data_IF_632811985445
#
_entry.id   IF_632811985445
#
_cell.length_a   1.000
_cell.length_b   1.000
_cell.length_c   1.000
_cell.angle_alpha   90.00
_cell.angle_beta   90.00
_cell.angle_gamma   90.00
#
_symmetry.space_group_name_H-M   'P 1'
#
loop_
_entity.id
_entity.type
_entity.pdbx_description
1 polymer ?
#
# COMPACT_ATOMS: atom_id res chain seq x y z
N UNK A 1 -6.45 -14.83 -6.46
CA UNK A 1 -6.84 -15.34 -5.25
C UNK A 1 -7.27 -14.09 -4.31
N UNK A 2 -8.52 -14.47 -3.68
CA UNK A 2 -9.83 -13.60 -3.37
C UNK A 2 -9.01 -13.40 -1.56
N UNK A 3 -9.53 -11.75 -1.43
CA UNK A 3 -8.29 -11.27 -0.13
C UNK A 3 -9.33 -11.80 0.94
N UNK A 4 -8.51 -12.48 1.93
CA UNK A 4 -9.39 -12.79 2.95
C UNK A 4 -9.45 -12.00 4.21
N UNK A 5 -10.51 -11.14 5.01
CA UNK A 5 -10.82 -10.17 5.68
C UNK A 5 -9.84 -10.66 6.82
N UNK A 6 -9.82 -9.29 8.03
CA UNK A 6 -9.59 -9.35 9.17
C UNK A 6 -10.67 -9.09 10.28
N UNK A 7 -10.55 -8.51 11.24
CA UNK A 7 -11.12 -8.16 12.34
C UNK A 7 -11.19 -6.49 12.07
N UNK A 8 -10.20 -5.70 11.91
CA UNK A 8 -9.85 -4.47 12.20
C UNK A 8 -8.68 -3.89 11.09
N UNK A 9 -8.85 -2.53 10.89
CA UNK A 9 -7.79 -2.03 10.07
C UNK A 9 -7.98 -0.57 11.00
N UNK A 10 -6.69 -0.22 10.99
CA UNK A 10 -6.13 1.27 11.63
C UNK A 10 -6.46 2.54 10.71
N UNK A 11 -7.09 3.13 11.15
CA UNK A 11 -7.32 4.79 10.31
C UNK A 11 -7.29 6.05 10.69
N UNK A 12 -6.51 6.86 11.08
CA UNK A 12 -5.93 8.02 10.84
C UNK A 12 -6.19 8.15 12.73
N UNK A 13 -5.18 7.04 13.64
CA UNK A 13 -5.33 7.25 14.71
C UNK A 13 -6.35 6.40 15.43
N UNK A 14 -7.01 5.37 14.97
CA UNK A 14 -7.73 4.62 15.60
C UNK A 14 -7.73 3.40 14.93
N UNK A 15 -8.13 1.65 15.46
CA UNK A 15 -8.65 0.60 15.05
C UNK A 15 -10.02 1.00 14.98
N UNK A 16 -10.48 0.51 13.51
CA UNK A 16 -11.89 0.63 13.13
C UNK A 16 -12.32 -0.87 12.63
N UNK A 17 -13.44 -1.63 12.26
CA UNK A 17 -13.98 -2.71 11.67
C UNK A 17 -13.52 -2.68 10.15
N UNK A 18 -13.18 -3.52 9.66
CA UNK A 18 -12.70 -4.17 8.71
C UNK A 18 -14.30 -3.15 7.50
N UNK A 19 -15.31 -3.82 7.93
CA UNK A 19 -16.63 -3.29 6.89
C UNK A 19 -16.31 -1.64 6.97
N UNK A 20 -16.15 -1.20 7.86
CA UNK A 20 -16.78 0.51 8.37
C UNK A 20 -15.09 0.84 7.49
N UNK A 21 -13.92 0.59 7.37
CA UNK A 21 -13.14 1.17 6.34
C UNK A 21 -13.46 1.77 4.88
N UNK A 22 -14.10 2.66 4.70
CA UNK A 22 -14.74 2.68 3.75
C UNK A 22 -14.54 4.58 3.30
N UNK A 23 -13.77 4.77 1.85
CA UNK A 23 -13.88 6.14 1.07
C UNK A 23 -15.30 6.47 0.15
N UNK A 24 -15.51 8.21 0.40
CA UNK A 24 -16.33 8.43 -0.23
C UNK A 24 -15.64 8.28 -2.34
N UNK A 25 -16.65 8.29 -3.02
CA UNK A 25 -16.39 7.78 -4.01
C UNK A 25 -15.84 9.65 -4.93
N UNK A 26 -16.19 10.77 -4.56
CA UNK A 26 -15.62 12.21 -4.74
C UNK A 26 -14.47 11.71 -4.07
N UNK A 27 -13.84 11.37 -3.45
CA UNK A 27 -12.34 11.57 -2.79
C UNK A 27 -11.09 11.68 -3.82
N UNK A 28 -10.32 12.61 -3.74
CA UNK A 28 -9.39 13.17 -4.79
C UNK A 28 -8.44 11.99 -4.87
N UNK A 29 -8.19 10.91 -4.67
CA UNK A 29 -7.64 9.31 -5.07
C UNK A 29 -8.09 8.62 -5.55
N UNK A 30 -9.49 8.61 -5.80
CA UNK A 30 -10.04 7.77 -7.08
C UNK A 30 -10.06 8.13 -8.55
N UNK A 31 -10.26 9.79 -8.54
CA UNK A 31 -10.15 9.92 -9.48
C UNK A 31 -8.45 10.76 -10.34
N UNK A 32 -7.57 10.85 -9.38
CA UNK A 32 -6.20 11.07 -9.74
C UNK A 32 -4.88 10.12 -9.84
N UNK A 33 -5.74 8.71 -8.85
CA UNK A 33 -4.49 8.36 -8.56
C UNK A 33 -3.94 8.59 -6.79
N UNK A 34 -3.68 9.72 -6.75
CA UNK A 34 -2.87 10.15 -5.74
C UNK A 34 -2.88 9.55 -4.33
N UNK A 35 -2.27 8.35 -3.95
CA UNK A 35 -1.68 8.08 -3.01
C UNK A 35 -0.46 7.04 -3.00
N UNK A 36 -0.07 6.97 -1.97
CA UNK A 36 1.76 6.20 -1.40
C UNK A 36 1.26 4.96 -0.63
N UNK A 37 1.88 4.10 -1.27
CA UNK A 37 1.77 2.94 0.02
C UNK A 37 2.59 2.20 -0.03
N UNK A 38 2.73 0.98 1.03
CA UNK A 38 4.11 -0.05 1.01
C UNK A 38 3.04 -1.27 1.42
N UNK A 39 4.21 -2.83 0.98
CA UNK A 39 3.17 -3.71 1.24
C UNK A 39 5.05 -4.46 1.64
N UNK A 40 4.64 -4.59 3.41
CA UNK A 40 5.48 -5.42 4.59
C UNK A 40 5.26 -6.83 4.75
N UNK A 41 6.25 -7.46 4.74
CA UNK A 41 5.91 -9.21 5.08
C UNK A 41 5.94 -9.44 6.51
N UNK A 42 4.86 -9.69 7.57
CA UNK A 42 5.36 -10.19 8.59
C UNK A 42 5.47 -11.71 8.80
N UNK A 43 6.26 -12.30 9.35
CA UNK A 43 6.58 -13.44 9.76
C UNK A 43 6.53 -14.59 10.95
N UNK A 44 6.46 -15.71 11.09
CA UNK A 44 6.27 -16.29 11.88
C UNK A 44 7.53 -17.03 12.73
N UNK A 45 7.55 -16.51 13.74
CA UNK A 45 9.33 -17.04 14.16
C UNK A 45 9.23 -18.09 15.73
N UNK A 46 9.23 -18.63 15.98
CA UNK A 46 9.37 -19.75 16.84
C UNK A 46 8.85 -18.88 18.47
N UNK A 47 9.25 -18.10 18.82
CA UNK A 47 8.43 -17.22 20.01
C UNK A 47 7.58 -15.78 19.40
N UNK A 48 7.38 -15.60 18.42
CA UNK A 48 7.19 -14.40 18.39
C UNK A 48 6.46 -13.96 17.14
N UNK A 49 5.80 -13.10 16.37
CA UNK A 49 5.56 -12.82 15.01
C UNK A 49 6.63 -11.65 14.41
N UNK A 50 7.69 -11.72 13.07
CA UNK A 50 8.29 -10.82 13.17
C UNK A 50 7.82 -9.69 12.02
N UNK A 51 7.99 -8.85 11.65
CA UNK A 51 7.88 -7.37 10.78
C UNK A 51 9.37 -7.11 10.24
N UNK A 52 9.24 -7.63 8.89
CA UNK A 52 10.18 -7.82 8.27
C UNK A 52 10.77 -6.13 7.78
N UNK A 53 11.57 -5.82 8.39
CA UNK A 53 12.53 -4.38 7.71
C UNK A 53 11.53 -3.19 8.08
N UNK A 54 10.47 -3.10 8.76
CA UNK A 54 9.54 -1.94 9.64
C UNK A 54 9.82 -0.81 9.13
N UNK A 55 10.84 -0.58 9.89
CA UNK A 55 11.86 1.23 9.98
C UNK A 55 12.06 1.62 7.90
N UNK A 56 12.43 0.74 7.12
CA UNK A 56 12.55 0.85 6.18
C UNK A 56 11.61 1.24 5.37
N UNK A 57 10.51 0.25 5.61
CA UNK A 57 9.44 0.57 4.85
C UNK A 57 8.70 2.07 5.26
N UNK A 58 8.65 1.99 6.55
CA UNK A 58 8.14 3.29 6.98
C UNK A 58 8.56 4.58 5.96
N UNK A 59 10.33 4.84 5.87
CA UNK A 59 10.78 5.55 5.82
C UNK A 59 10.65 5.41 4.71
N UNK A 60 10.51 4.69 3.42
CA UNK A 60 10.01 5.00 1.98
C UNK A 60 8.40 5.30 1.85
N UNK A 61 7.91 4.92 3.29
CA UNK A 61 5.95 5.59 2.77
C UNK A 61 6.60 6.85 2.74
N UNK A 62 7.18 7.70 3.84
CA UNK A 62 7.17 9.19 4.30
C UNK A 62 7.87 9.38 2.91
N UNK A 63 8.78 8.98 2.57
CA UNK A 63 9.62 9.51 1.35
C UNK A 63 8.92 9.48 -0.09
N UNK A 64 8.69 8.63 0.12
CA UNK A 64 7.20 9.03 -1.59
C UNK A 64 6.01 9.63 -1.52
N UNK A 65 5.18 9.76 -0.23
CA UNK A 65 4.72 10.78 0.48
C UNK A 65 5.31 12.38 0.29
N UNK A 66 6.35 12.63 0.54
CA UNK A 66 7.14 13.73 0.81
C UNK A 66 7.14 14.59 -1.10
N UNK A 67 7.76 13.17 -2.12
CA UNK A 67 8.06 13.16 -3.35
C UNK A 67 6.45 13.74 -3.70
N UNK A 68 5.15 13.42 -3.53
CA UNK A 68 4.09 13.95 -3.94
C UNK A 68 3.45 15.10 -2.81
N UNK A 69 4.11 16.17 -2.35
CA UNK A 69 4.04 17.20 -1.06
C UNK A 69 2.92 16.34 -0.48
N UNK A 70 2.92 14.96 -0.24
CA UNK A 70 1.77 14.68 0.95
C UNK A 70 1.88 14.97 1.91
N UNK A 71 1.27 15.86 3.24
CA UNK A 71 1.96 15.35 4.81
C UNK A 71 1.11 14.57 5.30
N UNK A 72 2.02 13.76 5.17
CA UNK A 72 0.98 12.94 6.15
C UNK A 72 1.48 12.97 7.73
N UNK A 73 0.18 13.12 8.85
CA UNK A 73 0.15 14.02 9.95
C UNK A 73 0.70 12.45 10.76
N UNK A 74 1.83 11.85 10.64
CA UNK A 74 2.11 11.01 11.14
C UNK A 74 3.89 11.22 11.52
N UNK A 75 4.59 10.96 12.50
CA UNK A 75 6.17 10.48 12.31
C UNK A 75 6.21 9.07 11.81
N UNK A 76 7.62 8.98 11.82
CA UNK A 76 8.05 7.04 11.36
C UNK A 76 7.54 6.36 12.65
N UNK A 77 7.63 7.19 14.17
CA UNK A 77 7.27 6.03 14.98
C UNK A 77 6.03 5.24 15.43
N UNK A 78 5.05 6.94 15.70
CA UNK A 78 3.83 6.46 15.02
C UNK A 78 3.36 5.66 14.20
N UNK A 79 3.45 5.46 13.06
CA UNK A 79 3.44 4.57 11.71
C UNK A 79 3.78 3.59 12.06
N UNK A 80 4.82 3.18 13.01
CA UNK A 80 5.82 2.12 13.49
C UNK A 80 4.89 0.96 14.09
N UNK A 81 4.44 1.93 15.30
CA UNK A 81 3.75 1.56 16.95
C UNK A 81 1.98 1.37 15.79
N UNK A 82 1.85 1.81 14.91
CA UNK A 82 0.20 1.67 14.33
C UNK A 82 0.25 -0.04 13.66
N UNK A 83 1.45 0.24 13.04
CA UNK A 83 1.67 -1.12 12.20
C UNK A 83 1.41 -2.45 13.31
N UNK A 84 2.79 -2.03 14.23
CA UNK A 84 2.40 -3.16 15.34
C UNK A 84 0.97 -3.71 15.48
N UNK A 85 0.08 -2.17 16.38
CA UNK A 85 -1.13 -2.18 16.86
C UNK A 85 -1.80 -3.42 15.92
N UNK A 86 -1.85 -2.27 14.96
CA UNK A 86 -2.87 -3.63 13.46
C UNK A 86 -2.52 -5.08 13.57
N UNK A 87 -1.40 -5.11 13.59
CA UNK A 87 -0.92 -6.74 13.41
C UNK A 87 -1.26 -7.65 14.81
N UNK A 88 -1.52 -6.69 15.88
CA UNK A 88 -1.63 -7.66 17.31
C UNK A 88 -3.09 -7.72 17.75
N UNK A 89 -3.69 -6.88 17.18
CA UNK A 89 -5.18 -6.57 17.21
C UNK A 89 -5.75 -7.88 16.72
N UNK A 90 -5.15 -8.17 15.78
CA UNK A 90 -5.87 -8.98 14.77
C UNK A 90 -5.47 -10.33 14.52
N UNK A 91 -4.26 -10.41 15.57
CA UNK A 91 -3.42 -11.79 16.33
C UNK A 91 -3.14 -12.72 15.12
N UNK A 92 -2.72 -12.03 13.31
CA UNK A 92 -2.38 -13.16 12.44
C UNK A 92 -0.83 -13.26 12.15
N UNK A 93 -0.11 -14.03 11.64
CA UNK A 93 0.79 -14.26 11.10
C UNK A 93 1.06 -15.69 10.69
N UNK A 94 1.88 -15.73 9.64
CA UNK A 94 2.31 -14.67 8.50
C UNK A 94 1.63 -14.33 7.88
N UNK A 95 1.30 -12.66 8.24
CA UNK A 95 0.86 -11.72 7.03
C UNK A 95 1.18 -10.82 6.26
N UNK A 96 0.55 -10.08 4.80
CA UNK A 96 0.65 -8.83 4.71
C UNK A 96 0.25 -7.89 5.33
N UNK A 97 1.41 -7.00 4.95
CA UNK A 97 0.68 -5.37 5.81
C UNK A 97 0.85 -4.34 4.43
N UNK A 98 -0.26 -3.49 4.35
CA UNK A 98 -0.59 -2.70 3.47
C UNK A 98 -0.86 -1.10 4.40
N UNK A 99 0.33 -0.55 4.82
CA UNK A 99 -0.33 0.80 5.22
C UNK A 99 -0.05 1.73 3.73
N UNK A 100 -1.17 2.73 3.72
CA UNK A 100 -1.27 3.67 2.28
C UNK A 100 -1.56 4.86 3.24
N UNK A 101 -1.46 5.82 2.55
CA UNK A 101 -1.50 7.23 2.50
C UNK A 101 -2.18 7.53 1.26
N UNK A 102 -3.09 8.86 1.41
CA UNK A 102 -4.07 9.15 0.22
C UNK A 102 -4.70 10.58 0.46
N UNK A 103 -4.98 11.34 -0.49
CA UNK A 103 -5.43 12.53 -0.81
C UNK A 103 -6.90 11.85 -0.64
N UNK A 104 -7.52 12.32 0.13
CA UNK A 104 -9.20 12.17 0.24
C UNK A 104 -10.48 12.69 0.22
N UNK A 105 -11.46 13.10 0.70
CA UNK A 105 -12.62 13.73 0.27
C UNK A 105 -12.38 15.23 0.60
N UNK A 106 -12.79 15.68 -0.21
CA UNK A 106 -12.38 17.34 0.30
C UNK A 106 -12.87 18.42 -0.83
N UNK A 107 -12.07 18.41 -2.10
CA UNK A 107 -11.90 19.16 -2.99
C UNK A 107 -11.94 18.59 -4.10
N UNK A 108 -12.23 18.87 -5.54
CA UNK A 108 -12.36 18.19 -6.85
C UNK A 108 -11.24 18.97 -7.54
N UNK A 109 -10.10 18.35 -8.45
CA UNK A 109 -9.40 19.00 -9.40
C UNK A 109 -7.96 18.68 -9.44
N UNK A 110 -7.43 19.03 -10.49
CA UNK A 110 -6.11 18.48 -10.26
C UNK A 110 -4.77 18.91 -9.56
N UNK A 111 -5.26 20.05 -8.38
CA UNK A 111 -4.83 20.32 -7.49
C UNK A 111 -4.73 19.88 -6.35
N UNK A 112 -4.19 19.04 -5.64
CA UNK A 112 -4.64 18.31 -4.58
C UNK A 112 -4.21 18.95 -2.97
N UNK A 113 -3.47 20.06 -3.13
CA UNK A 113 -3.24 20.56 -1.93
C UNK A 113 -4.06 21.04 -0.81
N UNK A 114 -5.60 21.67 -0.96
CA UNK A 114 -6.23 21.47 0.14
C UNK A 114 -6.95 20.17 0.07
N UNK A 115 -6.98 19.16 -0.27
CA UNK A 115 -7.59 17.71 -0.09
C UNK A 115 -7.03 17.02 1.22
N UNK A 116 -7.48 16.53 2.22
CA UNK A 116 -6.96 16.31 3.79
C UNK A 116 -6.03 14.87 3.13
N UNK A 117 -5.26 14.44 3.46
CA UNK A 117 -4.20 13.43 4.06
C UNK A 117 -4.90 12.17 5.08
N UNK A 118 -5.45 10.87 3.97
CA UNK A 118 -5.52 9.86 4.92
C UNK A 118 -5.17 9.01 5.12
N UNK A 119 -4.75 8.29 5.90
CA UNK A 119 -3.92 7.13 6.41
C UNK A 119 -4.78 5.55 6.90
N UNK A 120 -4.39 4.42 6.24
CA UNK A 120 -5.01 2.90 6.39
C UNK A 120 -3.66 2.48 6.64
N UNK A 121 -4.36 1.42 7.62
CA UNK A 121 -3.28 0.15 7.96
C UNK A 121 -4.14 -1.12 7.97
N UNK A 122 -3.77 -1.51 6.75
CA UNK A 122 -4.54 -3.03 7.04
C UNK A 122 -3.58 -4.32 6.87
N UNK A 123 -3.82 -5.58 7.47
CA UNK A 123 -3.47 -6.94 7.76
C UNK A 123 -3.96 -7.76 6.86
N UNK A 124 -3.55 -8.51 6.23
CA UNK A 124 -4.29 -9.62 5.72
C UNK A 124 -3.43 -11.06 5.46
N UNK A 125 -4.34 -12.31 5.80
CA UNK A 125 -3.53 -13.08 4.86
C UNK A 125 -2.93 -13.38 3.27
N UNK A 126 -1.48 -13.68 3.32
CA UNK A 126 -1.17 -13.87 1.47
C UNK A 126 -0.39 -14.33 1.70
N UNK A 127 -0.29 -15.73 0.95
CA UNK A 127 0.56 -16.82 0.53
C UNK A 127 1.91 -16.05 -0.50
N UNK A 128 2.37 -17.37 -0.95
CA UNK A 128 3.37 -17.06 -1.61
C UNK A 128 3.15 -16.42 -3.12
N UNK A 129 3.86 -15.26 -3.65
CA UNK A 129 3.73 -14.37 -4.46
C UNK A 129 3.60 -14.90 -5.50
N UNK A 130 4.50 -15.69 -5.92
CA UNK A 130 4.74 -17.06 -6.88
C UNK A 130 4.25 -18.19 -6.78
N UNK A 131 3.39 -19.06 -6.82
CA UNK A 131 2.67 -20.69 -6.61
C UNK A 131 4.19 -21.70 -7.16
N UNK A 132 4.16 -22.35 -6.42
CA UNK A 132 4.97 -23.24 -6.69
C UNK A 132 6.82 -22.76 -6.40
N UNK A 133 7.77 -24.14 -6.77
CA UNK A 133 9.45 -23.95 -5.92
C UNK A 133 10.17 -23.78 -7.40
N UNK A 134 9.03 -23.88 -8.58
CA UNK A 134 10.13 -24.14 -9.62
C UNK A 134 10.80 -22.66 -10.63
N UNK A 135 10.16 -21.60 -9.98
CA UNK A 135 10.61 -20.24 -10.72
C UNK A 135 9.36 -19.33 -11.19
N UNK A 136 9.66 -18.66 -12.10
CA UNK A 136 8.61 -17.85 -12.81
C UNK A 136 8.94 -18.23 -14.37
N UNK A 137 8.06 -18.40 -15.35
CA UNK A 137 8.12 -17.78 -16.56
C UNK A 137 8.44 -16.34 -16.70
N UNK A 138 9.06 -15.72 -17.66
CA UNK A 138 9.12 -14.29 -18.09
C UNK A 138 8.98 -14.08 -19.62
N UNK A 139 8.84 -12.89 -19.49
CA UNK A 139 8.43 -12.49 -20.71
C UNK A 139 8.96 -10.66 -20.93
N UNK A 140 9.72 -9.97 -22.07
CA UNK A 140 9.34 -8.44 -22.12
C UNK A 140 8.22 -8.10 -22.94
N UNK A 141 8.02 -7.14 -21.70
CA UNK A 141 6.31 -6.61 -22.31
C UNK A 141 6.77 -5.32 -23.34
N UNK A 142 5.40 -4.93 -23.94
CA UNK A 142 5.79 -4.00 -25.35
C UNK A 142 5.43 -2.86 -24.61
N UNK A 143 4.80 -2.92 -23.19
CA UNK A 143 4.81 -1.65 -22.29
C UNK A 143 6.46 -1.47 -21.67
N UNK A 144 6.51 0.21 -22.08
CA UNK A 144 7.82 0.59 -21.33
C UNK A 144 6.78 0.48 -19.66
N UNK A 145 8.10 0.79 -18.94
CA UNK A 145 7.87 1.10 -17.37
C UNK A 145 8.07 2.45 -17.34
N UNK A 146 7.79 3.52 -16.29
CA UNK A 146 7.93 5.21 -16.10
C UNK A 146 8.86 5.41 -17.58
N UNK A 147 8.97 6.35 -18.12
CA UNK A 147 9.69 7.44 -19.16
C UNK A 147 10.15 8.19 -18.47
N UNK A 148 11.93 8.28 -18.44
CA UNK A 148 12.28 9.82 -17.99
C UNK A 148 11.59 11.34 -17.96
N UNK A 149 11.43 11.70 -16.99
CA UNK A 149 10.96 13.46 -16.86
C UNK A 149 9.17 12.96 -16.74
N UNK A 150 8.59 12.28 -16.73
CA UNK A 150 7.24 11.94 -16.44
C UNK A 150 7.04 11.49 -15.06
N UNK A 151 7.02 10.35 -14.70
CA UNK A 151 6.44 10.07 -13.22
C UNK A 151 7.78 9.86 -12.10
N UNK A 152 7.49 10.45 -10.93
CA UNK A 152 8.59 9.82 -9.72
C UNK A 152 8.52 8.77 -9.71
N UNK A 153 9.49 8.03 -10.58
CA UNK A 153 9.75 5.86 -10.17
C UNK A 153 10.26 5.51 -8.98
N UNK A 154 10.84 6.64 -8.05
CA UNK A 154 10.99 6.61 -6.82
C UNK A 154 10.41 6.29 -5.98
N UNK A 155 8.40 6.53 -6.15
CA UNK A 155 7.89 6.79 -5.28
C UNK A 155 6.97 5.28 -5.29
N UNK A 156 6.92 5.06 -3.82
CA UNK A 156 5.83 3.86 -4.27
C UNK A 156 4.59 4.47 -4.43
N UNK A 157 4.42 4.62 -5.72
CA UNK A 157 2.47 6.01 -5.97
C UNK A 157 1.58 4.85 -6.50
N UNK A 158 0.27 4.90 -6.07
CA UNK A 158 -0.81 3.82 -6.65
C UNK A 158 -1.03 4.64 -8.05
N UNK A 159 -0.82 5.73 -8.70
CA UNK A 159 -0.75 5.85 -9.67
C UNK A 159 0.06 5.17 -10.88
N UNK A 160 1.38 5.22 -10.73
CA UNK A 160 2.61 4.31 -10.97
C UNK A 160 1.95 2.72 -11.08
N UNK A 161 1.12 2.29 -10.56
CA UNK A 161 1.12 0.33 -11.00
C UNK A 161 0.11 0.68 -12.01
N UNK A 162 -0.62 1.72 -12.87
CA UNK A 162 -1.46 1.30 -13.83
C UNK A 162 -0.79 1.19 -14.93
N UNK A 163 0.48 1.62 -14.97
CA UNK A 163 1.50 0.96 -15.93
C UNK A 163 1.65 -0.86 -16.01
N UNK A 164 1.93 -0.78 -14.73
CA UNK A 164 2.42 -1.83 -14.07
C UNK A 164 0.93 -3.70 -14.16
N UNK A 165 -0.07 -2.91 -14.30
CA UNK A 165 -1.61 -3.48 -14.34
C UNK A 165 -1.23 -3.93 -15.78
N UNK A 166 -1.03 -3.00 -16.97
CA UNK A 166 -0.92 -3.02 -18.23
C UNK A 166 0.01 -4.12 -18.89
N UNK A 167 1.21 -4.21 -18.06
CA UNK A 167 2.18 -5.11 -18.02
C UNK A 167 1.22 -6.88 -17.57
N UNK A 168 1.17 -6.64 -16.90
CA UNK A 168 0.74 -7.59 -16.20
C UNK A 168 -0.31 -8.08 -16.51
N UNK A 169 -1.43 -7.67 -17.20
CA UNK A 169 -2.14 -8.12 -18.26
C UNK A 169 -1.32 -8.69 -19.58
N UNK A 170 -0.70 -7.92 -20.33
CA UNK A 170 -0.43 -8.67 -21.19
C UNK A 170 0.63 -9.98 -21.03
N UNK A 171 1.31 -9.82 -20.51
CA UNK A 171 1.65 -11.14 -19.99
C UNK A 171 0.39 -12.97 -19.59
N UNK A 172 0.32 -12.27 -19.10
CA UNK A 172 -1.04 -13.18 -18.77
C UNK A 172 -1.90 -13.49 -19.86
N UNK A 173 -2.18 -12.68 -20.96
CA UNK A 173 -2.95 -13.29 -22.07
C UNK A 173 -1.93 -13.60 -22.71
N UNK A 174 -0.54 -13.08 -22.86
CA UNK A 174 0.11 -14.30 -23.52
C UNK A 174 0.76 -15.38 -23.25
N UNK A 175 0.21 -15.65 -22.50
CA UNK A 175 0.78 -17.51 -21.30
C UNK A 175 1.87 -16.83 -20.91
#
# INVERSE_FOLDING_TARGET
MPLETTANIWHNGKLIPWDKAQIHVMSHVVHYGSSVFEGIRCYTQPNAAGIFRLREHVSRLLDSAKIYRMPVPYTAEQLSAAIVDVVEANGIAPCYIRPIAFRGYGEMGVNPLKSPVEVYIANFPWGKYVPGNEGADVCISSWSRLAPNTMPSLAKAGANYMNSQLIRMEAEING
#
